data_IF_258119786853
#
_entry.id   IF_258119786853
#
_cell.length_a   1.000
_cell.length_b   1.000
_cell.length_c   1.000
_cell.angle_alpha   90.00
_cell.angle_beta   90.00
_cell.angle_gamma   90.00
#
_symmetry.space_group_name_H-M   'P 1'
#
loop_
_entity.id
_entity.type
_entity.pdbx_description
1 polymer ?
#
# COMPACT_ATOMS: atom_id res chain seq x y z
N UNK A 1 -17.68 9.79 -0.56
CA UNK A 1 -16.07 9.39 -1.37
C UNK A 1 -15.37 10.18 -0.46
N UNK A 2 -14.47 9.05 -0.37
CA UNK A 2 -12.98 9.74 0.41
C UNK A 2 -12.14 10.17 -0.98
N UNK A 3 -11.29 11.18 -0.80
CA UNK A 3 -10.05 11.40 -1.95
C UNK A 3 -9.04 10.34 -1.51
N UNK A 4 -8.23 9.62 -2.56
CA UNK A 4 -7.25 8.79 -2.71
C UNK A 4 -6.11 9.64 -2.79
N UNK A 5 -5.43 9.71 -2.01
CA UNK A 5 -4.06 10.51 -2.27
C UNK A 5 -2.50 9.54 -1.80
N UNK A 6 -1.84 9.22 -2.91
CA UNK A 6 -0.58 8.69 -3.38
C UNK A 6 0.44 9.96 -2.82
N UNK A 7 1.19 9.13 -1.35
CA UNK A 7 2.62 10.01 -0.82
C UNK A 7 3.56 10.01 -2.04
N UNK A 8 4.64 10.49 -2.49
CA UNK A 8 5.59 10.12 -2.58
C UNK A 8 6.70 9.12 -2.65
N UNK A 9 6.63 8.67 -1.52
CA UNK A 9 7.14 7.46 -0.80
C UNK A 9 6.35 6.41 -1.17
N UNK A 10 5.16 6.41 -1.07
CA UNK A 10 4.40 5.20 -1.69
C UNK A 10 4.38 4.86 -3.49
N UNK A 11 4.47 5.98 -3.98
CA UNK A 11 4.22 5.82 -5.60
C UNK A 11 5.70 5.66 -5.75
N UNK A 12 6.97 5.40 -5.03
CA UNK A 12 8.15 4.96 -5.02
C UNK A 12 8.34 3.61 -5.08
N UNK A 13 7.34 3.00 -3.98
CA UNK A 13 7.42 2.12 -3.47
C UNK A 13 6.92 0.93 -4.33
N UNK A 14 5.65 1.44 -4.80
CA UNK A 14 5.14 0.98 -5.87
C UNK A 14 5.82 0.80 -7.45
N UNK A 15 6.53 1.67 -7.56
CA UNK A 15 7.48 1.73 -8.99
C UNK A 15 8.53 0.38 -8.69
N UNK A 16 9.43 0.71 -7.35
CA UNK A 16 10.26 -0.10 -6.76
C UNK A 16 9.76 -1.67 -6.95
N UNK A 17 8.50 -2.16 -6.56
CA UNK A 17 8.07 -3.10 -6.59
C UNK A 17 7.55 -3.50 -8.35
N UNK A 18 7.31 -2.78 -8.85
CA UNK A 18 6.78 -3.38 -10.56
C UNK A 18 8.13 -3.37 -10.62
N UNK A 19 9.27 -2.57 -10.47
CA UNK A 19 10.86 -2.87 -11.04
C UNK A 19 11.22 -3.99 -11.16
N UNK A 20 10.93 -4.58 -9.72
CA UNK A 20 11.57 -6.24 -9.34
C UNK A 20 11.35 -7.25 -9.38
N UNK A 21 9.89 -7.36 -9.65
CA UNK A 21 8.75 -8.16 -10.12
C UNK A 21 9.14 -7.83 -11.94
N UNK A 22 9.19 -7.23 -12.38
CA UNK A 22 9.34 -6.99 -13.89
C UNK A 22 10.53 -7.92 -14.77
N UNK A 23 11.81 -7.69 -13.55
CA UNK A 23 12.76 -8.29 -13.92
C UNK A 23 12.67 -10.16 -14.07
N UNK A 24 11.72 -11.03 -13.19
CA UNK A 24 11.51 -12.14 -14.29
C UNK A 24 10.09 -12.35 -14.18
N UNK A 25 9.30 -11.61 -14.06
CA UNK A 25 8.10 -11.53 -14.80
C UNK A 25 7.17 -10.51 -15.02
N UNK A 26 7.16 -9.98 -16.45
CA UNK A 26 6.74 -8.93 -16.53
C UNK A 26 4.98 -8.63 -16.35
N UNK A 27 4.48 -9.92 -16.84
CA UNK A 27 2.80 -9.84 -16.97
C UNK A 27 2.63 -9.88 -14.70
N UNK A 28 3.23 -11.15 -14.27
CA UNK A 28 3.21 -10.94 -13.20
C UNK A 28 3.38 -9.42 -12.92
N UNK A 29 4.51 -8.46 -12.91
CA UNK A 29 4.37 -6.96 -12.77
C UNK A 29 3.27 -6.20 -13.02
N UNK A 30 2.72 -6.18 -13.90
CA UNK A 30 1.26 -5.79 -14.16
C UNK A 30 0.33 -6.36 -13.74
N UNK A 31 0.56 -7.45 -12.85
CA UNK A 31 -1.21 -8.18 -12.37
C UNK A 31 -1.40 -7.70 -10.64
N UNK A 32 -0.14 -7.21 -10.62
CA UNK A 32 0.28 -7.13 -9.29
C UNK A 32 0.06 -5.51 -8.70
N UNK A 33 0.46 -4.42 -9.95
CA UNK A 33 0.25 -3.13 -10.21
C UNK A 33 -0.86 -2.83 -10.31
N UNK A 34 -2.03 -3.68 -10.69
CA UNK A 34 -3.59 -3.58 -11.13
C UNK A 34 -3.95 -3.91 -9.96
N UNK A 35 -3.47 -5.38 -9.24
CA UNK A 35 -4.36 -5.17 -7.86
C UNK A 35 -4.12 -4.27 -6.89
N UNK A 36 -2.67 -3.80 -6.56
CA UNK A 36 -2.80 -3.38 -5.50
C UNK A 36 -3.53 -1.67 -5.97
N UNK A 37 -3.92 -1.12 -7.59
CA UNK A 37 -4.62 -0.10 -7.68
C UNK A 37 -5.98 -0.58 -7.21
N UNK A 38 -6.70 -1.73 -7.74
CA UNK A 38 -7.87 -1.96 -7.54
C UNK A 38 -8.35 -2.38 -5.92
N UNK A 39 -7.26 -2.94 -5.09
CA UNK A 39 -7.68 -2.73 -3.53
C UNK A 39 -7.52 -1.40 -3.08
N UNK A 40 -6.54 -0.21 -3.08
CA UNK A 40 -6.25 0.57 -2.86
C UNK A 40 -7.92 1.74 -3.02
N UNK A 41 -8.23 1.85 -4.14
CA UNK A 41 -9.17 2.12 -4.64
C UNK A 41 -10.81 2.05 -3.84
N UNK A 42 -11.07 0.57 -3.49
CA UNK A 42 -11.93 0.55 -2.50
C UNK A 42 -12.11 1.43 -1.50
N UNK A 43 -10.49 2.09 -0.61
CA UNK A 43 -10.90 2.54 0.46
C UNK A 43 -11.28 3.52 0.25
N UNK A 44 -11.71 4.84 -1.30
CA UNK A 44 -12.35 5.69 -1.04
C UNK A 44 -13.97 5.58 -0.88
N UNK A 45 -14.77 4.15 -0.73
CA UNK A 45 -15.61 3.77 0.35
C UNK A 45 -15.74 3.39 1.43
N UNK A 46 -14.79 2.49 1.94
CA UNK A 46 -14.74 2.16 2.91
C UNK A 46 -12.84 2.08 3.46
N UNK A 47 -12.80 3.14 3.92
CA UNK A 47 -12.09 3.64 4.72
C UNK A 47 -10.89 3.12 5.42
N UNK A 48 -12.12 2.56 6.62
CA UNK A 48 -11.68 1.60 7.80
C UNK A 48 -11.21 0.05 7.52
N UNK A 49 -11.44 -0.10 6.52
CA UNK A 49 -11.12 -1.76 5.33
C UNK A 49 -9.83 -2.40 6.45
N UNK A 50 -8.94 -1.49 6.13
CA UNK A 50 -7.65 -2.43 6.60
C UNK A 50 -8.01 -2.01 8.66
N UNK A 51 -7.13 -3.22 8.93
CA UNK A 51 -7.13 -3.30 10.53
C UNK A 51 -6.05 -1.99 10.79
N UNK A 52 -5.90 -1.95 12.51
CA UNK A 52 -5.35 -0.56 12.74
C UNK A 52 -3.65 -1.33 12.60
N UNK A 53 -3.27 0.04 12.52
CA UNK A 53 -1.66 -0.80 12.04
C UNK A 53 -0.63 -0.52 12.99
N UNK A 54 0.69 -0.93 13.06
CA UNK A 54 1.69 -0.91 14.28
C UNK A 54 2.02 0.12 14.52
N UNK A 55 2.13 1.14 13.58
CA UNK A 55 2.59 2.34 13.36
C UNK A 55 1.19 3.09 14.34
N UNK A 56 0.79 4.04 15.57
CA UNK A 56 0.06 5.05 15.88
C UNK A 56 -0.75 5.59 14.65
N UNK A 57 -2.22 5.55 14.29
CA UNK A 57 -3.03 6.53 13.69
C UNK A 57 -3.23 6.08 12.22
N UNK A 58 -2.49 4.76 11.82
CA UNK A 58 -2.06 4.49 10.83
C UNK A 58 -2.93 2.60 10.24
N UNK A 59 -3.45 2.04 9.12
CA UNK A 59 -3.87 1.40 9.51
C UNK A 59 -3.33 0.46 8.15
N UNK A 60 -3.31 -0.90 7.88
CA UNK A 60 -2.62 -1.88 7.31
C UNK A 60 -3.60 -2.24 6.23
N UNK A 61 -3.19 -2.60 4.71
CA UNK A 61 -4.22 -3.61 4.26
C UNK A 61 -3.76 -4.23 3.34
N UNK A 62 -4.05 -6.01 3.74
CA UNK A 62 -3.35 -6.58 2.87
C UNK A 62 -3.88 -6.73 1.48
N UNK A 63 -3.36 -6.24 0.45
CA UNK A 63 -3.22 -6.28 -0.87
C UNK A 63 -3.00 -7.57 -1.56
N UNK A 64 -2.09 -8.32 -1.38
CA UNK A 64 -1.31 -9.72 -1.96
C UNK A 64 -0.86 -10.15 -0.90
N UNK A 65 -0.72 -11.27 -1.22
CA UNK A 65 -0.43 -12.23 0.09
C UNK A 65 1.23 -12.12 0.74
N UNK A 66 1.77 -11.23 -0.46
CA UNK A 66 2.88 -10.56 -0.21
C UNK A 66 3.52 -8.56 0.03
N UNK A 67 2.60 -8.53 -0.16
CA UNK A 67 2.74 -6.55 -0.18
C UNK A 67 1.37 -6.21 0.72
N UNK A 68 1.82 -5.20 1.28
CA UNK A 68 0.19 -4.65 2.25
C UNK A 68 0.57 -2.88 2.05
N UNK A 69 -0.32 -2.47 2.46
CA UNK A 69 -0.44 -0.94 2.08
C UNK A 69 -1.31 -0.35 3.70
N UNK A 70 0.34 0.36 4.12
CA UNK A 70 -0.35 1.64 5.02
C UNK A 70 -0.66 2.55 4.62
N UNK A 71 -1.73 2.63 5.50
CA UNK A 71 -2.18 4.21 5.21
C UNK A 71 -3.09 4.91 6.30
N UNK A 72 -3.34 6.33 5.78
CA UNK A 72 -3.91 6.97 7.21
C UNK A 72 -5.38 7.79 7.00
N UNK A 73 -6.26 8.27 7.59
CA UNK A 73 -6.80 9.02 7.12
C UNK A 73 -7.33 10.17 7.44
N UNK A 74 -6.96 11.38 6.95
CA UNK A 74 -7.12 12.62 7.38
C UNK A 74 -8.10 13.67 7.25
N UNK A 75 -9.03 13.91 7.64
CA UNK A 75 -10.23 14.40 7.22
C UNK A 75 -10.83 14.04 6.02
N UNK A 76 -10.74 13.98 4.62
CA UNK A 76 -11.64 13.84 3.34
C UNK A 76 -10.42 12.70 2.85
N UNK A 77 -9.49 12.19 3.24
CA UNK A 77 -8.49 11.73 2.40
C UNK A 77 -8.15 11.07 3.47
N UNK A 78 -7.99 9.80 2.36
CA UNK A 78 -7.23 8.33 2.78
C UNK A 78 -5.75 8.77 1.62
N UNK A 79 -4.74 8.34 2.60
CA UNK A 79 -3.17 8.86 2.47
C UNK A 79 -2.56 7.48 2.13
N UNK A 80 -2.33 7.52 1.18
CA UNK A 80 -1.21 5.66 1.06
C UNK A 80 0.36 5.91 1.51
N UNK A 81 0.84 5.84 2.36
CA UNK A 81 1.93 6.11 2.90
C UNK A 81 3.27 5.44 2.53
N UNK A 82 3.08 3.78 2.37
CA UNK A 82 3.59 3.00 2.04
C UNK A 82 3.10 1.98 1.90
N UNK A 83 4.06 1.06 0.62
CA UNK A 83 3.71 -0.29 0.10
C UNK A 83 4.61 -1.22 0.93
N UNK A 84 4.87 -1.97 1.65
CA UNK A 84 5.37 -3.13 2.29
C UNK A 84 5.41 -4.30 2.16
N UNK A 85 6.56 -5.05 1.98
CA UNK A 85 6.52 -6.38 1.87
C UNK A 85 5.85 -7.00 3.20
N UNK A 86 5.13 -8.17 3.18
CA UNK A 86 4.38 -8.53 4.61
C UNK A 86 5.68 -9.49 5.07
N UNK A 87 6.97 -9.85 4.37
CA UNK A 87 8.02 -10.65 4.93
C UNK A 87 8.94 -9.46 5.99
N UNK A 88 9.16 -8.55 5.51
CA UNK A 88 9.30 -7.66 6.50
C UNK A 88 8.93 -6.84 7.34
N UNK A 89 10.38 -6.05 8.71
CA UNK A 89 9.42 -5.62 9.55
C UNK A 89 9.10 -4.63 9.24
N UNK A 90 7.82 -4.29 9.78
CA UNK A 90 7.12 -2.80 10.14
C UNK A 90 6.82 -2.25 11.30
N UNK A 91 6.89 -1.10 11.68
CA UNK A 91 8.26 -0.65 10.69
C UNK A 91 9.73 -0.69 10.78
N UNK A 92 10.20 -0.48 9.73
CA UNK A 92 11.44 -0.74 10.05
C UNK A 92 12.46 -0.43 11.84
N UNK A 93 12.91 -1.54 12.19
CA UNK A 93 13.97 -0.90 13.02
C UNK A 93 14.64 0.49 13.15
N UNK A 94 14.97 1.04 13.56
CA UNK A 94 15.52 1.89 13.79
C UNK A 94 17.14 1.95 14.40
N UNK A 95 18.10 2.45 14.30
CA UNK A 95 19.27 2.20 14.89
C UNK A 95 19.90 3.44 15.49
#
# INVERSE_FOLDING_TARGET
>A
MMELLWTPEAVRDREDIYDYIEEDNPLAALAIDDLIAERTAVLQDFPRMGRGGRVPDTFELVVHSSYMVVYDIVETQVRILNIVHTARQWPPLEE
#
